data_IF_145881247565
#
_entry.id   IF_145881247565
#
_cell.length_a   1.000
_cell.length_b   1.000
_cell.length_c   1.000
_cell.angle_alpha   90.00
_cell.angle_beta   90.00
_cell.angle_gamma   90.00
#
_symmetry.space_group_name_H-M   'P 1'
#
loop_
_entity.id
_entity.type
_entity.pdbx_description
1 polymer ?
#
# COMPACT_ATOMS: atom_id res chain seq x y z
N UNK A 1 51.47 35.26 67.04
CA UNK A 1 50.94 33.70 66.73
C UNK A 1 50.01 32.86 66.80
N UNK A 2 49.54 33.06 65.59
CA UNK A 2 47.66 32.58 65.46
C UNK A 2 47.05 32.93 63.98
N UNK A 3 48.28 32.79 62.82
CA UNK A 3 47.90 32.83 61.48
C UNK A 3 47.44 31.55 60.78
N UNK A 4 48.20 30.19 61.10
CA UNK A 4 48.13 29.13 60.63
C UNK A 4 47.05 28.10 61.18
N UNK A 5 46.17 28.07 61.85
CA UNK A 5 45.15 27.57 62.62
C UNK A 5 44.04 27.67 61.96
N UNK A 6 43.82 28.80 61.42
CA UNK A 6 42.56 29.34 60.57
C UNK A 6 42.88 28.71 59.09
N UNK A 7 43.95 28.87 58.97
CA UNK A 7 44.06 28.10 57.01
C UNK A 7 43.49 26.59 57.17
N UNK A 8 44.26 26.14 57.88
CA UNK A 8 44.18 24.36 58.40
C UNK A 8 42.52 24.12 58.62
N UNK A 9 41.75 24.78 59.50
CA UNK A 9 40.41 24.81 59.61
C UNK A 9 39.73 25.40 57.97
N UNK A 10 39.87 26.25 57.13
CA UNK A 10 39.09 26.18 56.20
C UNK A 10 39.67 25.12 55.02
N UNK A 11 40.77 24.88 55.16
CA UNK A 11 41.25 23.50 54.05
C UNK A 11 40.09 22.15 54.91
N UNK A 12 40.24 22.11 56.03
CA UNK A 12 39.27 20.75 56.17
C UNK A 12 37.55 21.14 55.86
N UNK A 13 36.87 22.66 55.76
CA UNK A 13 35.78 22.71 55.77
C UNK A 13 35.85 22.87 53.87
N UNK A 14 36.66 23.22 53.32
CA UNK A 14 36.32 22.50 51.34
C UNK A 14 36.77 21.28 51.62
N UNK A 15 37.44 20.54 51.99
CA UNK A 15 37.35 19.18 51.90
C UNK A 15 36.01 18.21 51.98
N UNK A 16 35.22 18.80 53.45
CA UNK A 16 34.36 18.63 53.61
C UNK A 16 33.08 18.64 52.33
N UNK A 17 32.83 20.17 52.52
CA UNK A 17 32.32 20.30 51.34
C UNK A 17 31.81 19.67 49.80
N UNK A 18 33.46 19.13 49.78
CA UNK A 18 34.32 18.23 48.25
C UNK A 18 33.61 16.91 48.81
N UNK A 19 33.57 16.46 49.57
CA UNK A 19 33.44 15.35 50.08
C UNK A 19 31.55 14.83 49.65
N UNK A 20 31.09 16.12 50.51
CA UNK A 20 29.29 16.25 50.42
C UNK A 20 29.10 16.25 48.45
N UNK A 21 29.53 16.89 48.17
CA UNK A 21 29.73 17.18 46.77
C UNK A 21 29.83 16.25 45.56
N UNK A 22 30.70 15.48 45.81
CA UNK A 22 31.00 14.55 45.25
C UNK A 22 29.82 13.24 45.74
N UNK A 23 29.53 13.20 46.86
CA UNK A 23 28.19 12.14 47.45
C UNK A 23 27.34 12.21 46.14
N UNK A 24 26.53 13.68 46.50
CA UNK A 24 25.68 14.27 45.67
C UNK A 24 25.83 13.75 44.53
N UNK A 25 26.55 14.07 43.88
CA UNK A 25 27.10 14.35 42.56
C UNK A 25 26.98 12.52 41.78
N UNK A 26 27.31 11.31 42.63
CA UNK A 26 27.07 9.83 42.67
C UNK A 26 25.87 9.36 42.40
N UNK A 27 24.89 10.34 43.65
CA UNK A 27 23.51 10.01 43.12
C UNK A 27 22.25 10.58 42.49
N UNK A 28 23.15 11.65 42.32
CA UNK A 28 22.25 11.91 40.68
C UNK A 28 22.58 11.56 39.86
N UNK A 29 23.86 10.92 39.29
CA UNK A 29 24.48 10.02 38.56
C UNK A 29 23.62 8.81 38.21
N UNK A 30 23.69 8.24 39.28
CA UNK A 30 22.69 6.88 39.49
C UNK A 30 21.59 6.58 39.61
N UNK A 31 20.51 8.00 39.69
CA UNK A 31 19.22 8.74 39.31
C UNK A 31 19.21 8.88 38.11
N UNK A 32 19.84 9.31 37.33
CA UNK A 32 20.18 9.73 35.35
C UNK A 32 20.09 8.25 35.34
N UNK A 33 21.30 7.56 35.70
CA UNK A 33 21.14 6.00 35.14
C UNK A 33 20.04 5.35 35.40
N UNK A 34 19.18 5.23 36.10
CA UNK A 34 17.92 4.34 36.28
C UNK A 34 16.90 4.93 35.34
N UNK A 35 17.23 6.62 34.66
CA UNK A 35 15.54 7.14 34.28
C UNK A 35 16.12 6.59 33.01
N UNK A 36 17.16 6.86 32.38
CA UNK A 36 18.16 6.26 31.07
C UNK A 36 17.02 5.18 30.95
N UNK A 37 17.52 4.48 31.48
CA UNK A 37 17.37 2.68 31.45
C UNK A 37 15.87 2.61 31.20
N UNK A 38 14.96 3.02 32.69
CA UNK A 38 13.49 3.11 32.08
C UNK A 38 12.94 4.21 31.17
N UNK A 39 13.64 4.98 30.27
CA UNK A 39 13.25 5.58 28.85
C UNK A 39 13.87 4.48 27.94
N UNK A 40 14.57 4.09 28.18
CA UNK A 40 14.81 3.27 26.86
C UNK A 40 14.47 1.78 27.08
N UNK A 41 13.48 1.57 27.46
CA UNK A 41 12.33 0.26 28.10
C UNK A 41 11.45 0.42 27.58
N UNK A 42 10.51 2.12 28.00
CA UNK A 42 9.57 2.66 26.94
C UNK A 42 9.70 2.93 25.73
N UNK A 43 11.21 3.27 25.27
CA UNK A 43 11.10 3.38 23.77
C UNK A 43 11.14 2.05 23.22
N UNK A 44 11.40 1.00 23.48
CA UNK A 44 11.79 -0.41 23.25
C UNK A 44 10.29 -0.82 23.31
N UNK A 45 8.99 -0.54 24.10
CA UNK A 45 7.45 -0.88 24.17
C UNK A 45 7.20 -0.06 23.01
N UNK A 46 6.90 1.21 23.07
CA UNK A 46 6.60 2.11 22.01
C UNK A 46 6.98 1.89 20.84
N UNK A 47 7.89 1.18 20.22
CA UNK A 47 8.79 0.64 18.88
C UNK A 47 8.05 -0.83 18.56
N UNK A 48 7.74 -1.34 20.01
CA UNK A 48 6.77 -2.79 20.19
C UNK A 48 5.36 -2.00 19.04
N UNK A 49 4.71 -1.64 20.25
CA UNK A 49 3.50 -1.68 19.97
C UNK A 49 2.95 -0.68 18.57
N UNK A 50 4.10 0.36 17.82
CA UNK A 50 3.71 0.99 16.51
C UNK A 50 4.17 0.05 15.10
N UNK A 51 4.69 -1.48 15.37
CA UNK A 51 5.04 -2.12 14.56
C UNK A 51 3.96 -3.53 14.43
N UNK A 52 3.54 -3.37 15.90
CA UNK A 52 2.11 -4.39 15.69
C UNK A 52 1.01 -3.68 15.33
N UNK A 53 0.47 -2.00 15.52
CA UNK A 53 -0.08 -0.71 15.13
C UNK A 53 0.45 -1.05 13.25
N UNK A 54 1.02 -1.12 13.11
CA UNK A 54 1.66 -1.36 11.39
C UNK A 54 0.66 -2.39 10.72
N UNK A 55 1.13 -3.50 10.94
CA UNK A 55 0.70 -4.51 10.80
C UNK A 55 -0.69 -4.51 10.88
N UNK A 56 -1.52 -4.77 11.86
CA UNK A 56 -3.22 -4.28 11.93
C UNK A 56 -3.27 -2.99 11.08
N UNK A 57 -3.39 -2.34 10.67
CA UNK A 57 -2.89 -1.10 9.55
C UNK A 57 -2.96 -1.79 8.22
N UNK A 58 -2.22 -2.31 7.86
CA UNK A 58 -1.65 -3.07 7.01
C UNK A 58 -2.93 -4.24 6.28
N UNK A 59 -3.09 -5.05 7.32
CA UNK A 59 -3.88 -5.88 7.38
C UNK A 59 -5.46 -5.66 7.33
N UNK A 60 -5.77 -4.75 7.61
CA UNK A 60 -7.27 -3.99 7.09
C UNK A 60 -6.91 -3.53 6.04
N UNK A 61 -6.14 -3.17 5.15
CA UNK A 61 -5.95 -2.55 4.19
C UNK A 61 -6.19 -3.51 3.06
N UNK A 62 -5.65 -4.44 3.29
CA UNK A 62 -5.43 -5.51 2.48
C UNK A 62 -6.96 -6.40 2.36
N UNK A 63 -7.56 -6.38 3.48
CA UNK A 63 -9.10 -6.57 4.08
C UNK A 63 -9.98 -6.12 3.01
N UNK A 64 -9.89 -4.16 2.81
CA UNK A 64 -10.28 -3.71 2.17
C UNK A 64 -10.52 -3.93 0.46
N UNK A 65 -9.31 -3.87 0.00
CA UNK A 65 -9.15 -4.61 -1.15
C UNK A 65 -9.59 -5.72 -1.28
N UNK A 66 -10.00 -6.59 -0.76
CA UNK A 66 -10.72 -7.80 -1.23
C UNK A 66 -11.88 -7.95 -0.76
N UNK A 67 -12.47 -7.19 -0.22
CA UNK A 67 -13.90 -6.74 -0.12
C UNK A 67 -13.89 -5.96 -1.23
N UNK A 68 -13.12 -4.95 -1.66
CA UNK A 68 -14.04 -4.10 -3.44
C UNK A 68 -13.56 -5.26 -4.22
N UNK A 69 -12.87 -6.41 -4.55
CA UNK A 69 -12.83 -7.58 -5.56
C UNK A 69 -14.00 -7.86 -5.36
N UNK A 70 -14.31 -8.64 -4.40
CA UNK A 70 -15.82 -9.27 -3.32
C UNK A 70 -17.40 -8.53 -4.39
N UNK A 71 -17.14 -7.16 -4.10
CA UNK A 71 -18.20 -6.67 -4.61
C UNK A 71 -18.10 -6.58 -6.02
N UNK A 72 -16.93 -6.30 -6.76
CA UNK A 72 -16.63 -6.13 -7.78
C UNK A 72 -17.13 -7.14 -8.96
N UNK A 73 -16.08 -8.31 -8.37
CA UNK A 73 -17.02 -9.66 -9.54
C UNK A 73 -18.01 -9.92 -10.17
N UNK A 74 -19.24 -9.54 -9.21
CA UNK A 74 -20.53 -10.42 -9.70
C UNK A 74 -20.80 -8.81 -10.93
N UNK A 75 -20.66 -8.27 -10.50
CA UNK A 75 -20.74 -7.03 -11.55
C UNK A 75 -20.01 -7.27 -12.47
N UNK A 76 -18.34 -7.27 -12.78
CA UNK A 76 -17.84 -7.80 -13.37
C UNK A 76 -18.09 -8.54 -14.70
N UNK A 77 -18.52 -9.77 -13.91
CA UNK A 77 -18.88 -10.90 -14.70
C UNK A 77 -19.99 -10.91 -15.50
N UNK A 78 -20.86 -9.52 -15.00
CA UNK A 78 -22.31 -9.59 -16.11
C UNK A 78 -21.75 -8.46 -17.28
N UNK A 79 -20.87 -7.20 -17.23
CA UNK A 79 -20.32 -7.02 -18.41
C UNK A 79 -19.69 -7.60 -18.66
N UNK A 80 -18.26 -8.07 -18.87
CA UNK A 80 -17.56 -9.18 -19.25
C UNK A 80 -18.63 -10.33 -20.05
N UNK A 81 -19.39 -10.74 -19.53
CA UNK A 81 -20.59 -11.64 -20.41
C UNK A 81 -21.25 -11.51 -21.22
N UNK A 82 -22.25 -10.15 -20.45
CA UNK A 82 -23.57 -9.52 -21.59
C UNK A 82 -23.05 -8.59 -22.45
N UNK A 83 -21.98 -7.34 -22.73
CA UNK A 83 -21.43 -6.59 -22.67
C UNK A 83 -20.21 -6.92 -23.78
N UNK A 84 -19.26 -7.24 -23.15
CA UNK A 84 -17.97 -7.97 -24.32
C UNK A 84 -18.03 -9.28 -24.64
N UNK A 85 -19.17 -10.06 -24.40
CA UNK A 85 -19.50 -11.70 -24.78
C UNK A 85 -18.10 -12.18 -24.81
N UNK A 86 -17.41 -12.10 -23.37
CA UNK A 86 -16.15 -12.76 -23.19
C UNK A 86 -16.77 -14.29 -22.47
N UNK A 87 -16.27 -15.40 -22.80
CA UNK A 87 -16.57 -16.62 -21.93
C UNK A 87 -16.33 -17.30 -21.02
N UNK A 88 -14.87 -16.97 -21.19
CA UNK A 88 -13.86 -17.56 -20.03
C UNK A 88 -14.12 -15.93 -19.01
N UNK A 89 -14.25 -16.25 -17.32
CA UNK A 89 -13.92 -14.94 -16.63
C UNK A 89 -12.99 -15.95 -15.45
N UNK A 90 -11.88 -15.22 -15.18
CA UNK A 90 -11.16 -16.23 -14.23
C UNK A 90 -10.73 -14.87 -13.08
N UNK A 91 -11.37 -15.21 -11.81
CA UNK A 91 -10.99 -14.24 -11.23
C UNK A 91 -9.33 -14.33 -10.09
N UNK A 92 -8.90 -13.27 -9.69
CA UNK A 92 -7.41 -13.49 -9.13
C UNK A 92 -6.05 -14.62 -9.37
N UNK A 93 -6.43 -14.36 -10.71
CA UNK A 93 -5.22 -14.47 -11.62
C UNK A 93 -4.16 -14.58 -11.23
N UNK A 94 -2.76 -15.14 -10.50
CA UNK A 94 -1.67 -14.76 -10.49
C UNK A 94 -0.78 -15.96 -10.90
N UNK A 95 0.42 -15.90 -11.52
CA UNK A 95 1.09 -15.98 -12.71
C UNK A 95 2.94 -15.71 -12.13
N UNK A 96 3.34 -17.35 -11.92
CA UNK A 96 4.91 -16.47 -11.79
C UNK A 96 5.47 -16.94 -12.64
N UNK A 97 7.02 -16.25 -13.43
CA UNK A 97 7.48 -16.33 -14.18
C UNK A 97 9.12 -16.19 -14.36
N UNK A 98 10.04 -17.11 -14.60
CA UNK A 98 11.25 -16.12 -14.64
C UNK A 98 11.28 -15.09 -13.31
N UNK A 99 11.11 -15.80 -12.28
CA UNK A 99 11.45 -14.84 -11.00
C UNK A 99 10.75 -13.56 -10.61
N UNK A 100 9.53 -13.75 -11.71
CA UNK A 100 8.97 -12.18 -11.70
C UNK A 100 7.15 -13.06 -11.31
N UNK A 101 6.42 -12.03 -10.63
CA UNK A 101 5.28 -12.17 -10.20
C UNK A 101 4.48 -11.19 -10.67
N UNK A 102 3.16 -11.54 -11.36
CA UNK A 102 1.73 -10.82 -11.72
C UNK A 102 0.46 -11.09 -11.18
N UNK A 103 -0.02 -10.18 -10.51
CA UNK A 103 -1.35 -10.28 -10.04
C UNK A 103 -2.42 -10.04 -11.24
N UNK A 104 -3.88 -10.56 -11.66
CA UNK A 104 -4.83 -10.07 -12.32
C UNK A 104 -5.88 -10.20 -11.08
N UNK A 105 -6.62 -9.03 -11.12
CA UNK A 105 -8.14 -8.98 -10.42
C UNK A 105 -8.86 -10.11 -10.89
N UNK A 106 -9.40 -9.57 -12.35
CA UNK A 106 -9.73 -10.30 -13.21
C UNK A 106 -9.07 -10.32 -14.78
N UNK A 107 -9.23 -11.45 -15.16
CA UNK A 107 -8.61 -11.73 -16.72
C UNK A 107 -10.25 -12.43 -17.20
N UNK A 108 -10.43 -12.06 -18.38
CA UNK A 108 -11.81 -12.45 -19.18
C UNK A 108 -10.93 -12.76 -20.96
N UNK A 109 -11.45 -13.67 -21.41
CA UNK A 109 -11.50 -14.01 -22.64
C UNK A 109 -12.37 -14.95 -23.35
N UNK A 110 -12.49 -14.65 -24.51
CA UNK A 110 -13.38 -15.73 -25.38
C UNK A 110 -12.01 -15.80 -26.88
N UNK A 111 -12.68 -17.11 -27.13
CA UNK A 111 -11.95 -17.72 -28.92
C UNK A 111 -13.22 -17.81 -29.68
N UNK A 112 -12.95 -17.14 -31.07
CA UNK A 112 -13.68 -17.27 -32.19
C UNK A 112 -14.35 -15.83 -32.76
N UNK A 113 -15.47 -15.39 -32.34
CA UNK A 113 -16.37 -14.53 -32.78
C UNK A 113 -15.03 -13.31 -32.55
N UNK A 114 -15.31 -13.65 -31.45
CA UNK A 114 -14.62 -12.56 -30.22
C UNK A 114 -13.64 -12.95 -29.82
N UNK A 115 -12.22 -12.25 -30.43
CA UNK A 115 -11.16 -13.24 -30.15
C UNK A 115 -10.42 -11.50 -29.35
N UNK A 116 -10.66 -11.85 -28.15
CA UNK A 116 -9.92 -10.59 -27.09
C UNK A 116 -9.82 -11.43 -25.88
N UNK A 117 -9.32 -10.30 -24.66
CA UNK A 117 -8.63 -10.59 -23.70
C UNK A 117 -8.75 -9.84 -23.18
N UNK A 118 -9.36 -9.32 -21.89
CA UNK A 118 -9.66 -8.16 -20.78
C UNK A 118 -8.90 -8.97 -19.69
N UNK A 119 -7.98 -7.67 -19.44
CA UNK A 119 -7.59 -7.72 -18.10
C UNK A 119 -8.28 -6.58 -17.14
N UNK A 120 -8.79 -6.58 -16.18
CA UNK A 120 -9.77 -5.63 -15.07
C UNK A 120 -8.50 -5.78 -13.82
N UNK A 121 -8.57 -4.38 -13.67
CA UNK A 121 -7.59 -3.71 -12.35
C UNK A 121 -8.85 -3.56 -11.37
N UNK A 122 -9.26 -3.82 -10.16
CA UNK A 122 -10.11 -3.22 -9.23
C UNK A 122 -9.46 -2.21 -8.17
N UNK A 123 -9.98 -1.31 -7.61
CA UNK A 123 -9.24 -0.24 -6.80
C UNK A 123 -10.67 0.20 -5.82
N UNK A 124 -10.24 0.47 -4.79
CA UNK A 124 -11.50 0.79 -3.70
C UNK A 124 -11.43 2.50 -3.50
N UNK A 125 -10.09 3.08 -4.51
CA UNK A 125 -9.28 3.95 -4.51
C UNK A 125 -9.04 4.50 -6.05
N UNK A 126 -9.67 4.88 -6.73
CA UNK A 126 -7.75 4.82 -7.85
C UNK A 126 -7.38 6.31 -8.03
N UNK A 127 -6.23 6.11 -8.21
CA UNK A 127 -5.07 7.34 -8.59
C UNK A 127 -4.32 7.20 -9.54
N UNK A 128 -3.12 7.72 -10.10
CA UNK A 128 -2.47 7.96 -11.06
C UNK A 128 -1.43 6.73 -11.27
N UNK A 129 -0.99 6.28 -10.09
CA UNK A 129 -0.44 5.21 -9.95
C UNK A 129 -1.17 3.71 -10.97
N UNK A 130 -2.40 3.84 -10.32
CA UNK A 130 -3.09 2.73 -10.72
C UNK A 130 -3.04 2.53 -12.25
N UNK A 131 -3.58 3.34 -13.24
CA UNK A 131 -3.48 3.83 -14.55
C UNK A 131 -1.75 3.62 -14.62
N UNK A 132 -1.21 3.77 -14.08
CA UNK A 132 0.35 3.06 -14.55
C UNK A 132 0.78 1.99 -14.44
N UNK A 133 0.18 0.98 -12.98
CA UNK A 133 0.33 -0.45 -13.10
C UNK A 133 -0.48 -0.81 -14.09
N UNK A 134 -1.55 -0.57 -14.48
CA UNK A 134 -2.31 -1.25 -15.16
C UNK A 134 -1.68 -1.26 -16.83
N UNK A 135 -1.29 -0.02 -17.40
CA UNK A 135 -0.67 0.02 -18.76
C UNK A 135 1.07 -0.66 -18.53
N UNK A 136 1.47 -0.94 -17.46
CA UNK A 136 3.02 -1.69 -17.28
C UNK A 136 2.53 -3.25 -17.43
N UNK A 137 1.08 -3.08 -16.52
CA UNK A 137 0.51 -4.86 -16.69
C UNK A 137 0.54 -5.27 -18.52
N UNK A 138 -0.41 -4.34 -18.53
CA UNK A 138 -0.91 -4.85 -20.43
C UNK A 138 0.27 -4.88 -20.87
N UNK A 139 1.30 -3.61 -21.07
CA UNK A 139 2.81 -4.08 -22.22
C UNK A 139 3.19 -5.18 -22.40
N UNK A 140 3.50 -5.74 -20.98
CA UNK A 140 3.88 -6.91 -20.72
C UNK A 140 3.49 -8.29 -20.26
N UNK A 141 1.97 -7.98 -20.69
CA UNK A 141 0.68 -9.22 -20.71
C UNK A 141 1.20 -10.54 -21.14
N UNK A 142 1.62 -10.37 -22.13
CA UNK A 142 1.81 -11.40 -23.71
C UNK A 142 3.18 -12.46 -22.48
N UNK A 143 4.00 -11.78 -22.25
CA UNK A 143 5.19 -12.27 -21.74
C UNK A 143 4.86 -13.37 -20.55
N UNK A 144 3.77 -13.18 -19.95
CA UNK A 144 3.28 -13.90 -18.96
C UNK A 144 2.25 -15.08 -19.46
N UNK A 145 1.26 -14.82 -20.61
CA UNK A 145 0.24 -15.30 -21.46
C UNK A 145 0.46 -15.54 -22.48
N UNK A 146 1.54 -16.10 -22.55
CA UNK A 146 1.62 -16.52 -24.64
C UNK A 146 0.63 -16.84 -25.58
N UNK A 147 -0.32 -17.57 -24.49
CA UNK A 147 -1.58 -18.05 -25.62
C UNK A 147 -2.56 -17.51 -25.56
N UNK A 148 -2.18 -16.06 -25.44
CA UNK A 148 -2.81 -14.82 -25.99
C UNK A 148 -3.05 -14.02 -27.13
N UNK A 149 -1.68 -14.22 -27.73
CA UNK A 149 -0.60 -13.46 -28.78
C UNK A 149 -1.62 -13.00 -29.85
N UNK A 150 -2.34 -13.52 -30.32
CA UNK A 150 -3.28 -13.42 -31.58
C UNK A 150 -4.61 -12.82 -31.06
N UNK A 151 -4.34 -12.41 -29.77
CA UNK A 151 -6.01 -11.87 -29.29
C UNK A 151 -5.50 -10.32 -29.09
N UNK A 152 -6.87 -9.71 -29.50
CA UNK A 152 -7.01 -8.16 -28.87
C UNK A 152 -7.00 -8.15 -27.66
N UNK A 153 -5.95 -7.12 -26.71
CA UNK A 153 -5.97 -6.73 -25.53
C UNK A 153 -6.28 -5.48 -24.96
N UNK A 154 -7.44 -5.91 -24.13
CA UNK A 154 -7.92 -4.60 -23.80
C UNK A 154 -7.95 -4.47 -22.01
N UNK A 155 -7.68 -2.97 -21.15
CA UNK A 155 -7.88 -2.57 -20.20
C UNK A 155 -8.92 -2.50 -19.84
N UNK A 156 -9.44 -2.89 -18.33
CA UNK A 156 -10.73 -2.50 -17.53
C UNK A 156 -10.48 -1.54 -16.56
N UNK A 157 -9.84 -0.44 -15.75
CA UNK A 157 -9.64 -0.32 -14.25
C UNK A 157 -11.55 0.18 -13.67
N UNK A 158 -11.27 -0.40 -12.52
CA UNK A 158 -13.08 -0.26 -12.36
C UNK A 158 -12.27 0.33 -10.64
N UNK A 159 -13.08 1.42 -10.05
CA UNK A 159 -12.93 1.99 -9.48
C UNK A 159 -14.52 2.49 -8.83
N UNK A 160 -14.26 2.14 -6.83
CA UNK A 160 -15.47 2.90 -6.09
C UNK A 160 -14.89 4.24 -6.16
N UNK A 161 -13.90 4.79 -5.75
CA UNK A 161 -13.77 5.90 -5.89
C UNK A 161 -12.82 6.21 -6.69
N UNK A 162 -12.81 7.47 -7.75
CA UNK A 162 -12.29 8.25 -8.73
C UNK A 162 -12.39 9.29 -9.18
N UNK A 163 -11.28 10.32 -9.28
CA UNK A 163 -11.54 11.84 -9.59
C UNK A 163 -12.02 11.49 -10.75
N UNK A 164 -12.42 12.95 -11.46
CA UNK A 164 -13.19 13.38 -12.49
C UNK A 164 -11.75 13.16 -13.91
N UNK A 165 -10.82 14.37 -13.35
CA UNK A 165 -9.31 14.02 -14.09
C UNK A 165 -8.58 12.84 -14.38
N UNK A 166 -8.67 11.94 -13.25
CA UNK A 166 -8.42 10.14 -13.89
C UNK A 166 -9.19 9.77 -14.38
N UNK A 167 -10.65 9.58 -14.74
CA UNK A 167 -11.22 8.52 -15.42
C UNK A 167 -10.96 9.52 -16.92
N UNK A 168 -11.21 11.03 -17.33
CA UNK A 168 -10.86 11.36 -18.64
C UNK A 168 -9.58 11.01 -19.30
N UNK A 169 -7.87 10.89 -18.40
CA UNK A 169 -6.81 10.40 -18.56
C UNK A 169 -6.50 8.61 -19.04
N UNK A 170 -7.32 7.91 -18.42
CA UNK A 170 -7.83 6.69 -18.65
C UNK A 170 -8.70 6.62 -19.45
N UNK A 171 -9.67 6.83 -20.24
CA UNK A 171 -10.09 7.12 -21.60
C UNK A 171 -9.46 7.47 -22.43
N UNK A 172 -8.67 8.70 -22.20
CA UNK A 172 -7.86 8.72 -23.58
C UNK A 172 -6.76 8.02 -23.50
N UNK A 173 -6.18 7.38 -22.61
CA UNK A 173 -5.27 5.97 -22.69
C UNK A 173 -6.11 4.84 -23.59
N UNK A 174 -7.37 4.81 -24.43
CA UNK A 174 -7.94 3.73 -24.55
C UNK A 174 -8.74 2.33 -23.58
N UNK A 175 -8.47 2.90 -22.16
CA UNK A 175 -8.89 2.08 -21.23
C UNK A 175 -10.07 1.77 -20.66
N UNK A 176 -11.27 1.43 -20.66
CA UNK A 176 -12.44 1.19 -20.02
C UNK A 176 -12.33 2.01 -18.74
N UNK A 177 -13.34 2.43 -18.26
CA UNK A 177 -13.52 2.80 -16.60
C UNK A 177 -14.50 2.23 -16.27
N UNK A 178 -14.56 1.33 -15.40
CA UNK A 178 -15.93 1.09 -14.74
C UNK A 178 -16.13 1.86 -13.23
N UNK A 179 -17.50 2.06 -12.96
CA UNK A 179 -17.49 2.57 -11.56
C UNK A 179 -18.81 1.91 -10.92
N UNK A 180 -18.59 2.02 -9.82
CA UNK A 180 -19.56 1.33 -8.65
C UNK A 180 -20.99 3.00 -9.00
N UNK A 181 -22.31 2.61 -9.11
CA UNK A 181 -23.70 2.92 -8.93
C UNK A 181 -24.55 1.80 -9.15
N UNK A 182 -25.33 2.51 -7.58
CA UNK A 182 -26.47 1.75 -7.01
C UNK A 182 -25.57 0.43 -6.37
N UNK A 183 -24.87 0.29 -5.32
CA UNK A 183 -23.86 -1.02 -5.17
C UNK A 183 -22.90 -1.80 -6.28
N UNK A 184 -23.39 -1.56 -7.84
CA UNK A 184 -23.03 -2.50 -8.97
C UNK A 184 -22.13 -1.96 -9.84
N UNK A 185 -21.21 -2.35 -10.46
CA UNK A 185 -20.44 -1.59 -11.45
C UNK A 185 -20.90 -2.04 -12.83
N UNK A 186 -20.64 -0.58 -13.02
CA UNK A 186 -21.53 -0.13 -14.72
C UNK A 186 -19.92 0.52 -15.52
N UNK A 187 -20.10 0.50 -17.05
CA UNK A 187 -19.29 0.91 -17.22
C UNK A 187 -19.12 2.53 -17.68
N UNK A 188 -18.67 3.63 -17.55
CA UNK A 188 -18.40 5.03 -17.39
C UNK A 188 -17.75 5.07 -18.94
N UNK A 189 -18.03 4.85 -19.32
CA UNK A 189 -17.49 5.42 -20.75
C UNK A 189 -17.94 6.53 -21.68
N UNK A 190 -18.02 7.77 -22.86
CA UNK A 190 -18.33 7.94 -23.77
C UNK A 190 -18.84 6.98 -24.44
N UNK A 191 -20.26 7.93 -24.82
CA UNK A 191 -20.42 6.49 -26.12
C UNK A 191 -19.61 6.74 -27.95
N UNK A 192 -18.85 7.72 -28.03
CA UNK A 192 -17.77 7.44 -28.93
C UNK A 192 -16.37 7.41 -28.62
N UNK A 193 -16.31 6.48 -27.47
CA UNK A 193 -14.95 5.84 -26.79
C UNK A 193 -14.61 4.67 -27.79
N UNK A 194 -13.40 4.82 -28.25
CA UNK A 194 -12.76 4.17 -28.31
C UNK A 194 -11.82 2.99 -28.26
N UNK A 195 -11.61 1.89 -27.62
CA UNK A 195 -10.62 1.59 -26.83
C UNK A 195 -9.42 0.80 -27.69
N UNK A 196 -8.54 1.20 -27.02
CA UNK A 196 -7.16 0.72 -27.29
C UNK A 196 -6.85 -0.69 -26.89
N UNK A 197 -6.45 -1.59 -28.28
CA UNK A 197 -5.86 -2.62 -27.90
C UNK A 197 -3.86 -2.61 -27.43
N UNK A 198 -3.55 -2.95 -26.70
CA UNK A 198 -2.06 -3.29 -26.29
C UNK A 198 -1.26 -4.35 -26.45
#
# INVERSE_FOLDING_TARGET
>A
MTTNSTAAEDIWQILRELAESQQELKQSQQETDRQLKETDRQLKETGQQLRELGKQIGGLGAKFGSFTEGLALPSMERILRDQFGLEVISPSVRVSKGGQHIEVDVLAYSNGDVNAVYVVEVKSHAREEALTQLKNLLSRFRQFFPEHQGKQLYGILAAVDMGPELRERILQEGIYVARIQDEVFSLDIPANFVPQSF
#
